data_IF_078062621039
#
_entry.id   IF_078062621039
#
_cell.length_a   1.000
_cell.length_b   1.000
_cell.length_c   1.000
_cell.angle_alpha   90.00
_cell.angle_beta   90.00
_cell.angle_gamma   90.00
#
_symmetry.space_group_name_H-M   'P 1'
#
loop_
_entity.id
_entity.type
_entity.pdbx_description
1 polymer ?
#
# COMPACT_ATOMS: atom_id res chain seq x y z
N UNK A 1 51.76 22.45 -9.88
CA UNK A 1 51.67 21.60 -8.84
C UNK A 1 49.80 21.27 -8.86
N UNK A 2 48.83 22.59 -8.43
CA UNK A 2 47.53 22.26 -8.60
C UNK A 2 47.20 21.58 -9.64
N UNK A 3 47.49 21.48 -10.74
CA UNK A 3 46.54 20.85 -11.86
C UNK A 3 46.58 19.53 -11.76
N UNK A 4 47.72 18.60 -11.67
CA UNK A 4 47.54 17.07 -10.76
C UNK A 4 46.83 16.60 -9.90
N UNK A 5 46.65 17.51 -8.97
CA UNK A 5 45.90 17.08 -7.75
C UNK A 5 44.73 17.23 -7.84
N UNK A 6 44.07 18.33 -8.80
CA UNK A 6 42.32 17.97 -8.61
C UNK A 6 42.40 17.21 -9.90
N UNK A 7 43.15 16.84 -10.87
CA UNK A 7 42.58 15.38 -11.81
C UNK A 7 42.57 14.46 -11.06
N UNK A 8 43.54 13.92 -9.89
CA UNK A 8 43.34 13.16 -8.72
C UNK A 8 42.27 12.69 -8.13
N UNK A 9 41.64 13.89 -7.72
CA UNK A 9 40.71 14.17 -6.91
C UNK A 9 39.41 13.40 -7.84
N UNK A 10 39.17 14.49 -8.95
CA UNK A 10 38.29 14.28 -9.59
C UNK A 10 38.32 12.30 -10.14
N UNK A 11 39.27 11.47 -10.44
CA UNK A 11 39.11 10.88 -10.91
C UNK A 11 38.71 9.87 -9.80
N UNK A 12 39.34 9.97 -8.71
CA UNK A 12 39.16 8.84 -7.20
C UNK A 12 37.29 9.30 -7.06
N UNK A 13 36.82 10.46 -7.43
CA UNK A 13 35.27 11.39 -6.94
C UNK A 13 34.24 10.37 -8.54
N UNK A 14 35.26 9.77 -9.09
CA UNK A 14 34.21 9.24 -10.56
C UNK A 14 34.64 7.50 -10.37
N UNK A 15 35.30 7.27 -9.65
CA UNK A 15 35.16 5.85 -9.22
C UNK A 15 34.61 5.38 -7.86
N UNK A 16 34.25 6.56 -6.49
CA UNK A 16 33.87 5.74 -5.91
C UNK A 16 32.12 5.71 -6.32
N UNK A 17 31.57 6.90 -7.63
CA UNK A 17 30.99 6.62 -8.35
C UNK A 17 30.02 5.74 -8.62
N UNK A 18 31.08 4.77 -9.50
CA UNK A 18 31.03 3.30 -9.89
C UNK A 18 30.77 2.48 -8.96
N UNK A 19 31.24 2.19 -8.09
CA UNK A 19 30.97 0.94 -7.19
C UNK A 19 29.27 1.06 -5.93
N UNK A 20 28.60 2.17 -6.57
CA UNK A 20 27.50 1.75 -5.70
C UNK A 20 26.18 1.44 -6.49
N UNK A 21 26.33 0.75 -7.70
CA UNK A 21 25.35 0.18 -8.65
C UNK A 21 25.05 -1.13 -8.67
N UNK A 22 25.22 -1.95 -8.01
CA UNK A 22 24.84 -3.65 -7.87
C UNK A 22 23.53 -3.42 -7.50
N UNK A 23 22.21 -3.10 -7.17
CA UNK A 23 21.47 -3.06 -6.51
C UNK A 23 19.92 -3.54 -7.26
N UNK A 24 19.02 -4.52 -6.54
CA UNK A 24 17.59 -4.92 -6.78
C UNK A 24 16.99 -4.11 -5.79
N UNK A 25 15.64 -3.69 -6.23
CA UNK A 25 15.00 -2.54 -5.71
C UNK A 25 13.26 -3.35 -5.45
N UNK A 26 12.73 -3.74 -4.47
CA UNK A 26 11.62 -4.40 -4.34
C UNK A 26 10.64 -3.55 -3.67
N UNK A 27 9.78 -3.00 -4.87
CA UNK A 27 8.33 -2.31 -4.27
C UNK A 27 7.27 -3.17 -4.02
N UNK A 28 6.70 -3.03 -2.88
CA UNK A 28 5.75 -4.04 -2.33
C UNK A 28 4.14 -2.74 -2.38
N UNK A 29 3.33 -2.41 -2.82
CA UNK A 29 2.39 -1.70 -2.73
C UNK A 29 0.89 -2.54 -2.31
N UNK A 30 0.27 -2.44 -1.45
CA UNK A 30 -1.04 -2.81 -1.11
C UNK A 30 -2.22 -1.35 -1.23
N UNK A 31 -2.91 -1.71 -2.25
CA UNK A 31 -3.95 -0.75 -2.87
C UNK A 31 -5.15 -1.16 -2.56
N UNK A 32 -5.82 -0.47 -1.57
CA UNK A 32 -7.26 -0.91 -1.02
C UNK A 32 -8.17 0.15 -1.52
N UNK A 33 -9.35 -0.70 -2.12
CA UNK A 33 -10.29 0.51 -2.70
C UNK A 33 -11.77 0.60 -1.77
N UNK A 34 -12.27 1.97 -1.70
CA UNK A 34 -13.37 2.37 -1.18
C UNK A 34 -14.71 1.00 0.14
N UNK A 35 -14.51 -0.18 -1.28
CA UNK A 35 -15.46 -1.14 -0.59
C UNK A 35 -14.46 -2.14 0.14
N UNK A 36 -13.11 -1.66 0.05
CA UNK A 36 -12.41 -2.89 0.96
C UNK A 36 -12.05 -3.91 0.01
N UNK A 37 -12.01 -3.93 -1.49
CA UNK A 37 -11.33 -5.11 -2.59
C UNK A 37 -9.77 -4.01 -2.48
N UNK A 38 -9.45 -4.40 -3.63
CA UNK A 38 -8.02 -4.26 -3.77
C UNK A 38 -7.09 -5.27 -4.42
N UNK A 39 -5.56 -4.60 -4.39
CA UNK A 39 -4.62 -5.36 -5.57
C UNK A 39 -3.22 -5.40 -4.49
N UNK A 40 -2.63 -6.26 -4.65
CA UNK A 40 -0.67 -6.50 -4.05
C UNK A 40 -0.41 -5.85 -5.52
N UNK A 41 0.38 -5.59 -5.69
CA UNK A 41 1.37 -5.02 -6.68
C UNK A 41 2.76 -4.87 -6.05
N UNK A 42 3.40 -5.81 -6.94
CA UNK A 42 4.96 -6.02 -6.15
C UNK A 42 5.72 -5.99 -7.71
N UNK A 43 6.62 -5.30 -7.12
CA UNK A 43 7.46 -4.67 -8.62
C UNK A 43 9.54 -5.07 -8.26
N UNK A 44 10.11 -5.64 -8.91
CA UNK A 44 10.46 -6.11 -8.43
C UNK A 44 11.88 -5.72 -9.27
N UNK A 45 12.76 -4.99 -9.43
CA UNK A 45 13.98 -4.91 -10.46
C UNK A 45 15.56 -4.29 -9.63
N UNK A 46 16.12 -5.74 -10.54
CA UNK A 46 17.53 -5.23 -10.77
C UNK A 46 17.97 -4.34 -11.70
N UNK A 47 19.06 -3.69 -11.21
CA UNK A 47 20.04 -3.08 -12.32
C UNK A 47 20.89 -4.10 -13.08
N UNK A 48 21.46 -3.16 -13.78
CA UNK A 48 22.52 -4.06 -15.09
C UNK A 48 23.91 -4.39 -14.69
N UNK A 49 24.06 -4.12 -13.60
CA UNK A 49 25.49 -4.50 -13.34
C UNK A 49 25.02 -6.03 -12.13
N UNK A 50 23.82 -6.16 -11.88
CA UNK A 50 23.44 -7.40 -11.12
C UNK A 50 23.60 -8.12 -12.89
N UNK A 51 22.51 -7.95 -13.71
CA UNK A 51 22.25 -8.71 -14.57
C UNK A 51 24.36 -9.22 -14.96
N UNK A 52 24.85 -8.13 -15.68
CA UNK A 52 26.49 -8.80 -15.97
C UNK A 52 26.66 -9.73 -15.39
N UNK A 53 27.01 -9.19 -13.70
CA UNK A 53 27.76 -10.79 -12.78
C UNK A 53 26.67 -11.82 -12.91
N UNK A 54 25.61 -11.58 -13.05
CA UNK A 54 24.60 -12.85 -12.80
C UNK A 54 23.61 -13.21 -14.16
N UNK A 55 24.69 -13.37 -14.87
CA UNK A 55 23.55 -13.69 -17.01
C UNK A 55 22.87 -14.80 -16.66
N UNK A 56 22.77 -15.81 -15.53
CA UNK A 56 21.62 -16.69 -15.29
C UNK A 56 21.01 -16.19 -15.25
N UNK A 57 20.83 -15.38 -14.17
CA UNK A 57 19.23 -14.28 -13.40
C UNK A 57 17.99 -14.82 -13.77
N UNK A 58 18.06 -14.24 -15.29
CA UNK A 58 17.16 -14.40 -15.82
C UNK A 58 15.97 -15.57 -16.11
N UNK A 59 16.58 -16.57 -16.60
CA UNK A 59 16.61 -18.28 -16.30
C UNK A 59 16.31 -18.40 -15.01
N UNK A 60 16.82 -18.23 -13.93
CA UNK A 60 17.04 -18.73 -12.98
C UNK A 60 15.84 -18.12 -11.80
N UNK A 61 15.22 -17.27 -12.64
CA UNK A 61 13.63 -16.90 -11.52
C UNK A 61 12.45 -17.67 -11.57
N UNK A 62 12.17 -18.62 -11.28
CA UNK A 62 10.64 -19.10 -10.82
C UNK A 62 9.77 -19.06 -10.07
N UNK A 63 8.87 -18.66 -10.87
CA UNK A 63 7.36 -18.08 -10.93
C UNK A 63 6.24 -18.59 -10.83
N UNK A 64 6.23 -19.93 -11.16
CA UNK A 64 5.40 -21.31 -11.29
C UNK A 64 4.40 -21.40 -10.10
N UNK A 65 5.26 -21.38 -8.74
CA UNK A 65 4.01 -21.59 -7.81
C UNK A 65 3.67 -20.25 -7.72
N UNK A 66 4.06 -18.95 -8.06
CA UNK A 66 3.36 -17.75 -7.57
C UNK A 66 2.60 -17.83 -8.90
N UNK A 67 2.21 -18.23 -9.95
CA UNK A 67 1.22 -19.01 -10.84
C UNK A 67 -0.23 -19.57 -10.08
N UNK A 68 0.71 -20.44 -9.60
CA UNK A 68 -0.17 -21.51 -8.71
C UNK A 68 -0.71 -20.79 -7.83
N UNK A 69 -0.54 -20.21 -7.25
CA UNK A 69 -1.35 -19.29 -6.04
C UNK A 69 -2.47 -18.24 -6.60
N UNK A 70 -2.31 -17.82 -8.11
CA UNK A 70 -3.26 -17.15 -8.33
C UNK A 70 -2.36 -15.83 -8.52
N UNK A 71 -1.18 -15.50 -8.42
CA UNK A 71 -0.49 -14.09 -8.57
C UNK A 71 -0.31 -14.05 -10.13
N UNK A 72 -0.64 -12.87 -10.64
CA UNK A 72 -0.65 -12.55 -12.30
C UNK A 72 1.01 -11.99 -12.57
N UNK A 73 1.70 -12.67 -13.33
CA UNK A 73 3.22 -12.68 -13.41
C UNK A 73 3.59 -11.71 -14.56
N UNK A 74 4.53 -10.91 -14.82
CA UNK A 74 4.92 -10.35 -16.11
C UNK A 74 6.37 -10.14 -15.57
N UNK A 75 7.22 -10.47 -16.71
CA UNK A 75 8.25 -10.45 -16.83
C UNK A 75 8.97 -12.11 -16.44
N UNK A 76 10.30 -12.48 -16.63
CA UNK A 76 11.34 -11.38 -16.17
C UNK A 76 11.68 -10.37 -17.61
N UNK A 77 11.64 -9.68 -17.65
CA UNK A 77 11.99 -8.64 -18.62
C UNK A 77 12.87 -7.59 -18.75
N UNK A 78 13.31 -7.42 -19.73
CA UNK A 78 14.78 -6.44 -19.94
C UNK A 78 14.44 -5.08 -19.47
N UNK A 79 14.78 -3.90 -19.11
CA UNK A 79 14.37 -2.62 -19.06
C UNK A 79 15.64 -2.07 -19.97
N UNK A 80 15.31 -0.68 -20.67
CA UNK A 80 16.23 -0.05 -21.47
C UNK A 80 17.44 0.41 -20.85
N UNK A 81 17.57 0.28 -19.95
CA UNK A 81 19.10 0.75 -18.81
C UNK A 81 19.96 -0.67 -19.00
N UNK A 82 18.86 -2.05 -19.14
CA UNK A 82 19.63 -3.32 -19.26
C UNK A 82 19.81 -3.91 -18.44
N UNK A 83 19.23 -3.67 -17.29
CA UNK A 83 18.25 -4.23 -15.95
C UNK A 83 17.49 -5.51 -16.41
N UNK A 84 17.30 -5.57 -15.31
CA UNK A 84 15.57 -6.59 -15.55
C UNK A 84 14.45 -6.44 -14.31
N UNK A 85 13.55 -6.11 -14.52
CA UNK A 85 11.71 -6.20 -14.01
C UNK A 85 11.16 -7.01 -13.79
N UNK A 86 10.37 -7.73 -13.49
CA UNK A 86 9.35 -8.47 -12.79
C UNK A 86 8.56 -7.74 -11.81
N UNK A 87 6.99 -8.04 -12.72
CA UNK A 87 6.02 -7.50 -11.80
C UNK A 87 4.92 -8.64 -11.83
N UNK A 88 4.47 -8.80 -10.10
CA UNK A 88 3.81 -9.75 -9.40
C UNK A 88 1.84 -8.93 -8.77
N UNK A 89 1.56 -9.20 -9.68
CA UNK A 89 -0.08 -8.61 -9.12
C UNK A 89 -1.16 -9.58 -9.04
N UNK A 90 -1.85 -9.60 -7.58
CA UNK A 90 -2.47 -9.91 -7.34
C UNK A 90 -3.90 -9.22 -6.67
N UNK A 91 -5.08 -9.40 -7.17
CA UNK A 91 -6.14 -9.51 -6.27
C UNK A 91 -7.15 -9.41 -5.20
N UNK A 92 -7.42 -8.65 -4.61
CA UNK A 92 -8.18 -9.86 -3.16
C UNK A 92 -9.48 -8.78 -2.83
N UNK A 93 -10.70 -9.65 -2.62
CA UNK A 93 -12.00 -9.24 -1.93
C UNK A 93 -11.94 -8.61 -0.91
N UNK A 94 -11.10 -8.52 0.10
CA UNK A 94 -11.32 -8.34 1.28
C UNK A 94 -10.34 -7.78 2.11
N UNK A 95 -10.18 -7.49 3.16
CA UNK A 95 -8.66 -6.77 4.70
C UNK A 95 -8.03 -8.01 4.77
N UNK A 96 -8.98 -9.43 4.86
CA UNK A 96 -8.57 -10.55 5.34
C UNK A 96 -7.33 -11.53 4.59
N UNK A 97 -8.39 -11.34 3.54
CA UNK A 97 -7.47 -11.85 2.43
C UNK A 97 -6.49 -11.18 1.60
N UNK A 98 -6.19 -9.64 2.07
CA UNK A 98 -4.67 -8.89 1.53
C UNK A 98 -3.82 -9.77 2.69
N UNK A 99 -4.62 -9.59 4.02
CA UNK A 99 -3.11 -9.77 5.62
C UNK A 99 -2.77 -11.63 4.66
N UNK A 100 -3.62 -12.79 4.59
CA UNK A 100 -2.89 -13.69 3.85
C UNK A 100 -1.91 -13.41 2.67
N UNK A 101 -2.57 -12.86 1.67
CA UNK A 101 -1.49 -12.77 0.80
C UNK A 101 0.15 -12.08 0.95
N UNK A 102 -0.40 -11.14 1.99
CA UNK A 102 1.19 -10.65 2.27
C UNK A 102 1.87 -11.65 3.20
N UNK A 103 1.19 -12.54 3.89
CA UNK A 103 1.90 -13.22 4.75
C UNK A 103 2.68 -14.66 3.47
N UNK A 104 1.81 -14.48 2.75
CA UNK A 104 2.35 -15.34 1.61
C UNK A 104 3.65 -15.00 0.77
N UNK A 105 3.73 -13.50 0.66
CA UNK A 105 4.50 -13.23 -0.50
C UNK A 105 5.75 -13.22 0.23
N UNK A 106 5.79 -12.65 1.63
CA UNK A 106 7.04 -12.45 2.82
C UNK A 106 7.40 -14.02 2.85
N UNK A 107 6.27 -14.93 3.21
CA UNK A 107 7.05 -16.49 3.95
C UNK A 107 7.11 -16.08 5.69
N UNK A 108 7.92 -16.87 6.35
CA UNK A 108 8.22 -17.20 7.84
C UNK A 108 9.74 -15.84 8.06
N UNK A 109 10.46 -16.32 6.81
CA UNK A 109 11.92 -15.21 6.88
C UNK A 109 11.67 -13.78 6.19
N UNK A 110 10.56 -13.34 5.65
CA UNK A 110 10.91 -12.26 4.70
C UNK A 110 10.86 -11.12 5.14
N UNK A 111 10.23 -9.87 4.91
CA UNK A 111 10.66 -8.62 5.12
C UNK A 111 9.44 -7.92 6.01
N UNK A 112 7.82 -8.96 5.67
CA UNK A 112 6.90 -8.13 6.06
C UNK A 112 6.60 -9.15 7.19
N UNK A 113 6.59 -8.99 8.48
CA UNK A 113 6.46 -9.68 9.32
C UNK A 113 5.13 -9.26 10.25
N UNK A 114 4.01 -10.19 10.22
CA UNK A 114 2.62 -10.18 11.59
C UNK A 114 1.74 -8.75 10.45
N UNK A 115 1.75 -9.09 9.34
CA UNK A 115 1.03 -7.97 8.72
C UNK A 115 -0.21 -7.73 8.61
N UNK A 116 -1.12 -7.24 9.29
CA UNK A 116 -2.96 -7.33 9.38
C UNK A 116 -3.38 -5.97 9.36
N UNK A 117 -4.23 -6.32 8.12
CA UNK A 117 -5.27 -4.85 7.78
C UNK A 117 -6.63 -5.24 8.05
N UNK A 118 -7.35 -4.73 8.94
CA UNK A 118 -8.23 -4.63 9.15
C UNK A 118 -9.73 -3.39 8.99
N UNK A 119 -10.47 -3.66 8.64
CA UNK A 119 -12.07 -2.46 7.81
C UNK A 119 -12.69 -2.58 9.06
N UNK A 120 -13.30 -1.53 9.76
CA UNK A 120 -14.40 -1.27 10.74
C UNK A 120 -15.37 -0.43 9.60
N UNK A 121 -16.60 -0.26 10.35
CA UNK A 121 -17.64 0.52 9.74
C UNK A 121 -18.45 -0.14 8.12
N UNK A 122 -19.29 0.92 7.87
CA UNK A 122 -19.86 0.32 6.50
C UNK A 122 -19.69 0.67 5.36
N UNK A 123 -19.49 0.75 3.88
CA UNK A 123 -20.04 1.29 2.83
C UNK A 123 -18.42 1.80 2.74
N UNK A 124 -18.74 3.46 2.12
CA UNK A 124 -17.72 4.40 2.33
C UNK A 124 -17.44 5.24 3.62
N UNK A 125 -18.34 4.58 4.87
CA UNK A 125 -17.92 5.43 6.02
C UNK A 125 -17.25 3.94 7.02
N UNK A 126 -15.55 4.01 6.66
CA UNK A 126 -14.86 3.24 7.24
C UNK A 126 -13.48 3.56 7.69
N UNK A 127 -13.22 2.99 8.45
CA UNK A 127 -11.90 3.23 9.01
C UNK A 127 -11.27 2.25 8.57
N UNK A 128 -9.74 2.21 8.37
CA UNK A 128 -9.22 1.13 7.63
C UNK A 128 -7.64 1.16 8.22
N UNK A 129 -7.27 -0.15 9.17
CA UNK A 129 -5.68 0.05 10.00
C UNK A 129 -5.13 -0.93 9.37
N UNK A 130 -4.15 -0.56 8.94
CA UNK A 130 -2.49 -1.49 8.96
C UNK A 130 -1.70 -1.48 9.86
N UNK A 131 -1.36 -2.51 10.20
CA UNK A 131 -0.33 -3.20 11.11
C UNK A 131 0.47 -4.13 11.13
N UNK A 132 1.68 -4.07 11.34
CA UNK A 132 2.57 -5.42 11.39
C UNK A 132 3.89 -4.12 11.65
N UNK A 133 5.21 -5.56 11.06
CA UNK A 133 6.61 -4.94 11.67
C UNK A 133 7.65 -5.58 10.48
N UNK A 134 8.38 -4.12 10.06
CA UNK A 134 9.29 -4.91 8.96
C UNK A 134 10.43 -4.64 9.01
N UNK A 135 10.95 -5.95 8.93
CA UNK A 135 13.07 -6.16 9.22
C UNK A 135 13.20 -6.64 8.26
N UNK A 136 14.76 -7.16 7.96
CA UNK A 136 14.76 -8.27 7.31
C UNK A 136 16.21 -8.86 8.39
N UNK A 137 15.96 -10.07 8.88
CA UNK A 137 16.94 -10.73 9.73
C UNK A 137 17.23 -11.98 9.18
N UNK A 138 19.02 -12.37 9.20
CA UNK A 138 19.76 -13.20 8.72
C UNK A 138 20.18 -12.45 7.86
N UNK A 139 20.07 -11.55 6.95
CA UNK A 139 21.01 -11.40 5.55
C UNK A 139 20.18 -11.80 4.36
N UNK A 140 20.90 -12.19 3.29
CA UNK A 140 20.25 -13.02 2.25
C UNK A 140 19.49 -14.10 2.61
N UNK A 141 19.88 -15.02 3.58
CA UNK A 141 18.75 -16.22 3.93
C UNK A 141 17.31 -15.90 4.25
N UNK A 142 17.34 -14.80 4.41
CA UNK A 142 15.94 -14.08 4.69
C UNK A 142 14.83 -13.95 3.34
N UNK A 143 15.88 -14.52 2.51
CA UNK A 143 15.40 -14.49 0.88
C UNK A 143 14.70 -15.88 0.90
N UNK A 144 15.09 -17.06 0.77
CA UNK A 144 15.57 -18.44 0.76
C UNK A 144 14.36 -19.32 1.99
N UNK A 145 13.69 -19.99 1.56
CA UNK A 145 13.08 -20.77 1.95
C UNK A 145 13.67 -22.27 3.00
N UNK A 146 13.56 -22.28 3.43
CA UNK A 146 13.87 -23.79 4.38
C UNK A 146 15.04 -24.81 3.88
N UNK A 147 14.18 -25.27 2.45
CA UNK A 147 14.52 -26.09 1.57
C UNK A 147 15.56 -25.94 0.91
N UNK A 148 15.74 -24.01 -0.21
CA UNK A 148 16.46 -23.87 -0.60
C UNK A 148 18.05 -23.74 -0.14
N UNK A 149 17.76 -23.20 1.64
CA UNK A 149 19.06 -23.12 2.71
C UNK A 149 19.91 -24.23 2.64
N UNK A 150 18.97 -25.81 3.25
CA UNK A 150 19.36 -26.83 3.44
C UNK A 150 20.13 -27.68 2.14
N UNK A 151 19.31 -27.33 1.10
CA UNK A 151 19.87 -28.05 -0.31
C UNK A 151 21.15 -27.61 -0.82
N UNK A 152 21.61 -25.67 -0.32
CA UNK A 152 22.53 -25.41 -0.88
C UNK A 152 23.70 -24.84 -0.19
N UNK A 153 23.00 -25.51 1.04
CA UNK A 153 23.94 -25.23 2.56
C UNK A 153 24.40 -23.43 2.66
N UNK A 154 22.92 -22.85 2.46
CA UNK A 154 23.26 -21.40 2.54
C UNK A 154 22.75 -20.55 1.20
N UNK A 155 22.20 -19.67 1.72
CA UNK A 155 21.67 -18.85 0.72
C UNK A 155 22.31 -18.55 -0.32
N UNK A 156 21.61 -18.79 -2.07
CA UNK A 156 22.42 -18.30 -3.12
C UNK A 156 22.87 -17.30 -3.11
N UNK A 157 23.94 -16.88 -3.88
CA UNK A 157 25.09 -15.21 -3.83
C UNK A 157 25.32 -14.87 -2.70
N UNK A 158 25.50 -15.37 -1.69
CA UNK A 158 26.03 -15.02 -0.35
C UNK A 158 27.37 -14.91 -0.48
N UNK A 159 28.42 -15.85 -1.50
CA UNK A 159 29.63 -15.47 -1.41
C UNK A 159 29.72 -14.56 -2.34
N UNK A 160 29.25 -14.19 -3.33
CA UNK A 160 29.80 -13.22 -4.84
C UNK A 160 29.25 -11.70 -3.64
N UNK A 161 28.22 -11.40 -3.36
CA UNK A 161 27.76 -10.62 -2.25
C UNK A 161 29.32 -10.17 -1.53
N UNK A 162 29.61 -11.27 -0.71
CA UNK A 162 30.78 -10.81 0.18
C UNK A 162 31.98 -10.71 -0.81
N UNK A 163 32.25 -11.59 -1.91
CA UNK A 163 33.37 -11.15 -2.53
C UNK A 163 33.52 -9.63 -3.35
N UNK A 164 31.93 -9.36 -3.78
CA UNK A 164 32.27 -8.00 -3.93
C UNK A 164 31.98 -7.30 -2.80
N UNK A 165 32.25 -7.05 -1.88
CA UNK A 165 32.39 -5.99 -0.59
C UNK A 165 31.31 -5.29 -0.66
N UNK A 166 30.14 -5.97 -0.81
CA UNK A 166 28.75 -5.12 -0.40
C UNK A 166 28.10 -5.44 0.48
N UNK A 167 27.70 -4.42 1.34
CA UNK A 167 26.56 -4.29 2.18
C UNK A 167 25.21 -4.67 1.88
N UNK A 168 24.21 -5.07 2.52
CA UNK A 168 22.74 -6.01 2.23
C UNK A 168 21.86 -4.79 1.76
N UNK A 169 22.13 -3.93 2.80
CA UNK A 169 21.81 -2.32 2.55
C UNK A 169 21.58 -1.59 1.58
N UNK A 170 22.83 -1.68 0.47
CA UNK A 170 23.13 -1.11 -0.13
C UNK A 170 23.23 -1.99 -1.81
N UNK A 171 22.85 -3.32 -1.51
CA UNK A 171 23.09 -4.38 -2.66
C UNK A 171 21.28 -4.38 -2.48
N UNK A 172 20.41 -4.29 -1.52
CA UNK A 172 18.84 -4.15 -1.42
C UNK A 172 18.12 -2.98 -0.98
N UNK A 173 16.97 -2.87 -1.44
CA UNK A 173 16.21 -1.69 -1.41
C UNK A 173 14.97 -2.82 -1.23
N UNK A 174 14.13 -2.84 -0.03
CA UNK A 174 12.87 -3.13 -0.02
C UNK A 174 11.69 -1.95 0.45
N UNK A 175 10.90 -1.47 -0.30
CA UNK A 175 9.81 -0.28 0.10
C UNK A 175 8.11 -1.22 0.12
N UNK A 176 7.83 -0.84 1.37
CA UNK A 176 5.93 -0.86 1.30
C UNK A 176 5.70 -0.04 1.22
N UNK A 177 4.78 0.16 0.88
CA UNK A 177 3.77 1.44 0.24
C UNK A 177 2.19 0.76 0.35
N UNK A 178 1.06 1.54 1.40
CA UNK A 178 0.40 1.45 1.06
C UNK A 178 -0.82 3.19 0.78
N UNK A 179 -1.54 2.64 -0.42
CA UNK A 179 -2.85 3.03 -0.89
C UNK A 179 -4.00 2.80 -0.31
N UNK A 180 -4.47 3.63 1.03
CA UNK A 180 -5.48 3.45 1.77
C UNK A 180 -6.62 4.38 1.37
N UNK A 181 -7.94 4.26 1.41
CA UNK A 181 -9.00 5.18 0.89
C UNK A 181 -9.20 6.27 2.40
N UNK A 182 -9.11 7.28 1.73
CA UNK A 182 -10.01 8.46 2.90
C UNK A 182 -8.19 8.86 3.82
N UNK A 183 -8.92 9.97 4.78
CA UNK A 183 -7.91 10.51 5.26
C UNK A 183 -7.27 9.69 6.42
N UNK A 184 -6.01 10.05 5.90
CA UNK A 184 -4.89 9.37 7.15
C UNK A 184 -5.08 9.84 8.77
N UNK A 185 -4.83 9.45 9.45
CA UNK A 185 -5.19 9.93 11.31
C UNK A 185 -4.19 10.20 12.09
N UNK A 186 -2.87 8.59 11.85
CA UNK A 186 -1.77 8.44 11.78
C UNK A 186 -1.04 7.56 11.56
N UNK A 187 0.42 7.84 11.25
CA UNK A 187 0.93 6.41 10.61
C UNK A 187 2.62 7.00 11.09
N UNK A 188 3.37 5.61 11.28
CA UNK A 188 4.37 5.34 11.22
C UNK A 188 5.15 5.82 10.10
N UNK A 189 4.67 5.51 8.63
CA UNK A 189 4.99 5.66 7.83
C UNK A 189 5.45 7.38 7.33
N UNK A 190 5.76 7.58 5.72
CA UNK A 190 6.13 8.87 5.55
C UNK A 190 4.57 8.89 4.95
N UNK A 191 3.86 10.15 4.90
CA UNK A 191 2.58 9.87 3.51
C UNK A 191 2.93 11.16 2.72
N UNK A 192 3.01 10.94 1.48
CA UNK A 192 2.74 11.39 0.49
C UNK A 192 1.84 11.78 -0.67
N UNK A 193 1.40 12.44 -1.21
CA UNK A 193 0.16 12.19 -2.86
C UNK A 193 -0.77 11.13 -2.21
N UNK A 194 -1.07 10.76 -1.12
CA UNK A 194 -1.80 9.63 -1.00
C UNK A 194 -1.25 8.35 -0.61
N UNK A 195 -0.16 8.18 -0.93
CA UNK A 195 0.90 6.85 -0.48
C UNK A 195 1.26 7.07 0.68
N UNK A 196 1.31 5.72 1.63
CA UNK A 196 1.84 5.60 2.66
C UNK A 196 3.49 5.05 2.61
N UNK A 197 3.96 5.09 2.97
CA UNK A 197 5.51 4.22 2.69
C UNK A 197 6.48 3.90 3.80
N UNK A 198 6.82 2.79 4.04
CA UNK A 198 8.17 2.52 4.85
C UNK A 198 9.02 1.71 4.18
N UNK A 199 10.41 2.42 4.52
CA UNK A 199 11.86 1.56 4.15
C UNK A 199 11.81 0.64 4.82
N UNK A 200 12.25 -0.68 4.41
CA UNK A 200 12.45 -1.89 5.15
C UNK A 200 13.95 -1.92 5.59
N UNK A 201 14.44 -2.17 6.74
CA UNK A 201 15.58 -2.04 7.16
C UNK A 201 16.29 -3.24 7.06
N UNK A 202 17.73 -3.39 6.26
CA UNK A 202 18.30 -4.21 5.95
C UNK A 202 19.34 -4.76 7.30
N UNK A 203 19.50 -4.31 8.04
CA UNK A 203 20.28 -4.43 9.04
C UNK A 203 19.92 -5.40 10.73
N UNK A 204 18.62 -5.99 10.00
CA UNK A 204 17.59 -6.39 11.20
C UNK A 204 17.45 -5.74 12.46
N UNK A 205 17.03 -4.40 11.83
CA UNK A 205 16.55 -3.65 13.59
C UNK A 205 14.85 -3.73 12.79
N UNK A 206 13.89 -4.13 13.64
CA UNK A 206 12.28 -3.72 13.17
C UNK A 206 12.04 -2.84 13.63
N UNK A 207 11.55 -2.36 12.52
CA UNK A 207 10.90 -1.30 12.54
C UNK A 207 9.14 -1.41 12.75
N UNK A 208 8.21 -1.06 13.09
CA UNK A 208 7.00 -0.88 13.37
C UNK A 208 6.40 0.00 12.27
N UNK A 209 5.25 -0.98 11.73
CA UNK A 209 4.37 -0.47 10.49
C UNK A 209 2.99 -0.53 11.02
N UNK A 210 2.87 0.87 11.18
CA UNK A 210 1.59 0.96 11.98
C UNK A 210 0.67 2.12 11.24
N UNK A 211 -0.61 2.44 10.46
CA UNK A 211 -1.57 3.69 10.09
C UNK A 211 -3.01 3.22 10.35
N UNK A 212 -3.84 4.33 10.16
CA UNK A 212 -5.73 4.48 10.19
C UNK A 212 -5.80 5.63 9.37
N UNK A 213 -6.59 5.08 8.68
CA UNK A 213 -6.83 5.88 7.37
C UNK A 213 -8.98 5.86 7.64
N UNK A 214 -9.32 6.84 7.98
CA UNK A 214 -10.72 7.04 7.86
C UNK A 214 -11.31 7.38 6.52
N UNK A 215 -12.02 6.56 5.73
CA UNK A 215 -12.88 7.16 4.69
C UNK A 215 -14.54 7.63 5.38
N UNK A 216 -14.49 9.18 4.96
CA UNK A 216 -16.18 9.31 5.21
C UNK A 216 -16.47 10.09 3.80
N UNK A 217 -17.37 9.27 3.48
CA UNK A 217 -18.16 9.57 2.18
C UNK A 217 -18.86 10.92 2.86
N UNK A 218 -18.73 12.42 2.25
CA UNK A 218 -18.97 13.68 2.81
C UNK A 218 -20.43 13.96 1.70
N UNK A 219 -20.55 13.44 0.42
CA UNK A 219 -21.76 13.62 0.03
C UNK A 219 -22.99 12.36 0.57
N UNK A 220 -22.83 11.23 1.55
CA UNK A 220 -23.51 10.30 1.71
C UNK A 220 -24.17 11.05 3.00
N UNK A 221 -23.21 11.94 3.75
CA UNK A 221 -23.51 12.48 5.21
C UNK A 221 -24.40 13.96 4.73
N UNK A 222 -24.29 14.59 3.91
CA UNK A 222 -24.79 16.18 3.18
C UNK A 222 -26.64 15.22 2.97
N UNK A 223 -25.82 14.31 1.99
CA UNK A 223 -27.67 13.60 1.84
C UNK A 223 -28.69 13.06 2.56
N UNK A 224 -28.24 12.46 3.50
CA UNK A 224 -28.95 11.95 5.20
C UNK A 224 -29.59 13.51 6.16
N UNK A 225 -28.59 14.62 5.78
CA UNK A 225 -28.92 16.22 6.47
C UNK A 225 -30.28 16.66 5.94
N UNK A 226 -29.68 16.48 4.37
CA UNK A 226 -30.59 17.14 3.24
C UNK A 226 -32.23 16.18 3.51
N UNK A 227 -32.14 14.78 3.52
CA UNK A 227 -33.36 14.02 3.82
C UNK A 227 -34.18 14.54 5.22
N UNK A 228 -33.29 14.39 6.49
CA UNK A 228 -33.86 14.82 7.66
C UNK A 228 -34.46 16.65 7.63
N UNK A 229 -33.74 17.31 7.08
CA UNK A 229 -34.46 18.67 6.72
C UNK A 229 -35.71 19.12 5.67
N UNK A 230 -35.46 18.12 5.05
CA UNK A 230 -36.95 18.34 3.44
C UNK A 230 -37.67 17.30 4.62
N UNK A 231 -37.62 16.34 5.71
CA UNK A 231 -39.14 15.57 6.03
C UNK A 231 -39.49 16.44 6.98
N UNK A 232 -38.81 17.68 8.00
CA UNK A 232 -38.76 18.67 8.84
C UNK A 232 -39.42 19.44 8.60
N UNK A 233 -38.89 19.97 7.36
CA UNK A 233 -39.63 21.22 6.69
C UNK A 233 -41.12 20.83 6.06
N UNK A 234 -41.49 19.65 5.42
CA UNK A 234 -42.68 18.81 5.06
C UNK A 234 -43.55 18.68 6.22
N UNK A 235 -43.14 18.18 7.33
CA UNK A 235 -44.06 18.12 8.48
C UNK A 235 -44.23 19.15 8.96
N UNK A 236 -43.36 20.75 9.27
CA UNK A 236 -44.07 21.95 9.88
C UNK A 236 -45.03 22.72 8.30
N UNK A 237 -44.96 22.28 7.38
CA UNK A 237 -45.95 22.93 6.15
C UNK A 237 -47.59 22.00 6.33
N UNK A 238 -47.12 20.95 6.83
CA UNK A 238 -48.29 19.79 7.21
C UNK A 238 -49.43 20.55 7.90
N UNK A 239 -48.62 20.66 9.57
CA UNK A 239 -48.99 21.46 10.43
C UNK A 239 -49.60 22.74 10.24
N UNK A 240 -49.08 23.63 9.63
CA UNK A 240 -49.53 24.90 9.22
C UNK A 240 -50.59 24.87 8.36
N UNK A 241 -51.00 23.83 7.17
CA UNK A 241 -51.76 23.61 6.60
C UNK A 241 -53.00 23.07 7.06
N UNK A 242 -52.95 22.35 8.42
CA UNK A 242 -54.21 21.94 9.15
C UNK A 242 -54.54 23.11 10.06
N UNK A 243 -53.34 23.53 10.07
CA UNK A 243 -53.82 25.48 11.28
C UNK A 243 -54.65 26.00 10.62
N UNK A 244 -54.33 26.51 9.52
CA UNK A 244 -55.23 27.27 8.62
C UNK A 244 -56.06 27.00 7.77
N UNK A 245 -56.52 25.34 7.54
CA UNK A 245 -57.70 24.90 7.36
C UNK A 245 -58.85 25.03 8.38
N UNK A 246 -58.44 24.54 9.98
CA UNK A 246 -59.15 24.80 11.14
C UNK A 246 -59.63 26.24 10.91
N UNK A 247 -58.41 27.22 11.13
CA UNK A 247 -59.13 28.78 11.48
C UNK A 247 -60.16 29.08 10.15
N UNK A 248 -59.68 28.83 8.68
CA UNK A 248 -60.22 29.37 7.70
C UNK A 248 -62.18 28.65 8.25
N UNK A 249 -61.82 27.02 8.54
CA UNK A 249 -63.34 26.68 8.81
C UNK A 249 -64.15 27.52 10.07
N UNK A 250 -63.19 28.05 11.37
CA UNK A 250 -64.02 28.24 11.88
C UNK A 250 -64.09 29.77 11.93
N UNK A 251 -63.59 30.61 11.34
CA UNK A 251 -64.04 31.86 10.71
C UNK A 251 -65.74 31.91 9.71
N UNK A 252 -65.31 30.91 8.85
CA UNK A 252 -67.11 30.31 8.16
C UNK A 252 -67.84 30.01 9.31
N UNK A 253 -67.70 29.37 9.94
CA UNK A 253 -68.78 28.87 11.11
C UNK A 253 -69.58 30.43 12.06
N UNK A 254 -68.39 31.13 12.49
CA UNK A 254 -68.93 32.19 12.86
C UNK A 254 -69.69 33.46 12.13
N UNK A 255 -69.88 33.49 10.79
CA UNK A 255 -70.56 34.01 9.75
C UNK A 255 -71.89 33.25 9.37
N UNK A 256 -72.29 32.72 9.94
CA UNK A 256 -73.96 32.50 9.75
C UNK A 256 -74.74 33.46 10.44
N UNK A 257 -75.89 33.87 9.45
CA UNK A 257 -76.75 34.82 9.47
C UNK A 257 -77.83 34.55 10.69
N UNK A 258 -78.04 35.20 11.73
CA UNK A 258 -79.27 35.23 12.39
C UNK A 258 -80.68 35.18 11.12
N UNK A 259 -81.52 34.39 11.15
CA UNK A 259 -82.39 34.64 10.14
C UNK A 259 -83.14 35.33 11.11
N UNK A 260 -83.89 36.50 10.15
CA UNK A 260 -84.52 37.82 10.44
C UNK A 260 -85.99 37.17 10.30
N UNK A 261 -86.89 36.92 11.47
CA UNK A 261 -88.04 36.53 11.76
C UNK A 261 -88.91 38.25 11.22
#
# INVERSE_FOLDING_TARGET
MTRKIITRIAASFAAVIVLASCRVDTNVTLAVKPNGTGEILVVITADKDIVVKAPGLKADIRTDDLVAAGWKVQGPTDTKDGGLTITLTHDFMGPAEATTLLGQISGTRGPLHEMVITRTGKDTNSTYTLAGRLEVNGGLEAFADDATLNLLGGAPYVADVQAAGLDLGDAVGITFNAILPGKVNNTTGQSADGVISWRVPMDGTPTSLATSVTNVDIASSISRFAKVLVLGLLYLWIIASVILIFMVLRARSRRRPTPRI
#
